data_IF_085132588333
#
_entry.id   IF_085132588333
#
_cell.length_a   1.000
_cell.length_b   1.000
_cell.length_c   1.000
_cell.angle_alpha   90.00
_cell.angle_beta   90.00
_cell.angle_gamma   90.00
#
_symmetry.space_group_name_H-M   'P 1'
#
loop_
_entity.id
_entity.type
_entity.pdbx_description
1 polymer ?
#
# COMPACT_ATOMS: atom_id res chain seq x y z
N UNK A 1 -3.30 5.22 38.73
CA UNK A 1 -1.94 4.91 37.92
C UNK A 1 -1.65 4.49 36.46
N UNK A 2 -1.45 5.88 35.85
CA UNK A 2 -1.56 6.12 34.49
C UNK A 2 -0.05 6.96 33.87
N UNK A 3 1.16 6.54 34.29
CA UNK A 3 2.43 7.01 33.39
C UNK A 3 2.59 6.59 32.71
N UNK A 4 2.29 6.47 31.27
CA UNK A 4 2.77 5.74 30.32
C UNK A 4 2.86 6.10 28.67
N UNK A 5 2.80 7.68 28.93
CA UNK A 5 2.88 8.70 27.99
C UNK A 5 4.15 9.73 28.12
N UNK A 6 5.30 10.04 27.45
CA UNK A 6 6.50 10.08 27.58
C UNK A 6 7.79 9.60 28.41
N UNK A 7 7.71 8.52 28.29
CA UNK A 7 9.49 7.92 28.45
C UNK A 7 10.14 7.48 26.86
N UNK A 8 10.32 8.00 25.92
CA UNK A 8 10.48 7.86 24.82
C UNK A 8 12.02 8.71 24.37
N UNK A 9 12.31 9.76 25.07
CA UNK A 9 12.89 10.48 24.25
C UNK A 9 14.32 11.08 25.27
N UNK A 10 14.38 10.33 26.17
CA UNK A 10 15.79 10.18 27.02
C UNK A 10 17.21 8.85 26.91
N UNK A 11 16.52 7.85 26.48
CA UNK A 11 17.50 7.20 26.24
C UNK A 11 17.56 6.35 25.00
N UNK A 12 18.40 6.96 24.02
CA UNK A 12 19.16 6.23 23.01
C UNK A 12 19.61 4.81 23.01
N UNK A 13 18.54 4.10 23.31
CA UNK A 13 18.34 3.02 23.41
C UNK A 13 17.62 2.21 22.19
N UNK A 14 18.12 1.96 21.17
CA UNK A 14 17.24 1.68 19.71
C UNK A 14 16.61 1.15 19.81
N UNK A 15 15.35 0.85 19.43
CA UNK A 15 14.10 0.38 20.22
C UNK A 15 13.62 -0.61 19.48
N UNK A 16 14.98 -1.27 18.55
CA UNK A 16 14.59 -1.78 17.42
C UNK A 16 13.95 -3.50 17.85
N UNK A 17 14.20 -3.72 19.04
CA UNK A 17 13.38 -5.05 19.38
C UNK A 17 11.81 -4.58 19.33
N UNK A 18 11.45 -3.88 20.04
CA UNK A 18 10.23 -3.48 20.26
C UNK A 18 9.69 -3.34 18.74
N UNK A 19 10.63 -2.10 17.90
CA UNK A 19 10.20 -2.42 15.70
C UNK A 19 9.87 -3.35 15.36
N UNK A 20 10.66 -4.67 15.63
CA UNK A 20 11.00 -5.52 15.07
C UNK A 20 9.62 -6.37 15.29
N UNK A 21 9.38 -6.26 16.56
CA UNK A 21 8.22 -6.92 17.21
C UNK A 21 6.63 -6.79 16.42
N UNK A 22 6.85 -5.73 16.37
CA UNK A 22 5.62 -4.56 15.80
C UNK A 22 5.86 -4.96 14.52
N UNK A 23 6.31 -4.98 13.89
CA UNK A 23 6.64 -5.20 12.53
C UNK A 23 6.02 -6.70 12.08
N UNK A 24 6.68 -7.53 12.58
CA UNK A 24 6.41 -9.31 12.84
C UNK A 24 5.06 -9.24 13.18
N UNK A 25 4.44 -8.30 13.97
CA UNK A 25 2.85 -8.47 14.10
C UNK A 25 2.17 -8.18 12.77
N UNK A 26 2.75 -6.72 12.69
CA UNK A 26 1.76 -6.45 11.29
C UNK A 26 2.18 -7.12 9.88
N UNK A 27 3.41 -7.50 9.91
CA UNK A 27 2.95 -8.63 8.74
C UNK A 27 3.10 -10.17 8.70
N UNK A 28 2.34 -10.46 9.79
CA UNK A 28 1.58 -11.49 9.92
C UNK A 28 -0.17 -11.44 9.75
N UNK A 29 -0.33 -10.24 10.46
CA UNK A 29 -2.18 -9.68 10.68
C UNK A 29 -2.05 -9.43 8.66
N UNK A 30 -1.26 -8.59 8.54
CA UNK A 30 -1.75 -8.26 6.84
C UNK A 30 -0.74 -9.72 5.31
N UNK A 31 -0.49 -10.80 5.89
CA UNK A 31 0.24 -11.39 5.54
C UNK A 31 -1.29 -12.01 4.47
N UNK A 32 -0.99 -12.17 2.73
CA UNK A 32 -2.15 -13.06 2.33
C UNK A 32 -1.92 -14.17 1.87
N UNK A 33 -2.07 -15.30 2.80
CA UNK A 33 -1.96 -16.88 2.51
C UNK A 33 -2.77 -17.15 1.73
N UNK A 34 -3.89 -16.57 1.30
CA UNK A 34 -4.67 -17.02 -0.01
C UNK A 34 -5.94 -16.26 -0.23
N UNK A 35 -5.83 -16.58 -1.81
CA UNK A 35 -7.00 -16.32 -2.44
C UNK A 35 -7.94 -16.25 -3.17
N UNK A 36 -8.98 -16.40 -3.84
CA UNK A 36 -9.49 -16.78 -5.21
C UNK A 36 -9.52 -16.69 -6.23
N UNK A 37 -9.64 -17.07 -7.44
CA UNK A 37 -9.68 -16.84 -8.49
C UNK A 37 -10.88 -16.70 -9.29
N UNK A 38 -11.21 -15.89 -10.43
CA UNK A 38 -12.53 -15.80 -11.14
C UNK A 38 -13.36 -17.53 -11.26
N UNK A 39 -12.23 -18.19 -11.63
CA UNK A 39 -12.73 -19.78 -11.42
C UNK A 39 -13.55 -20.61 -9.89
N UNK A 40 -13.66 -19.40 -9.25
CA UNK A 40 -13.28 -20.21 -7.67
C UNK A 40 -12.24 -20.91 -7.33
N UNK A 41 -11.37 -21.02 -8.02
CA UNK A 41 -10.22 -21.69 -7.09
C UNK A 41 -9.05 -20.87 -6.57
N UNK A 42 -9.09 -21.88 -5.23
CA UNK A 42 -7.66 -21.46 -4.21
C UNK A 42 -6.30 -21.54 -4.31
N UNK A 43 -5.96 -20.06 -4.23
CA UNK A 43 -4.63 -20.12 -3.92
C UNK A 43 -4.10 -19.94 -3.10
N UNK A 44 -3.51 -20.87 -2.69
CA UNK A 44 -2.67 -20.88 -1.55
C UNK A 44 -0.95 -20.32 -1.96
N UNK A 45 -0.35 -20.73 -3.10
CA UNK A 45 0.78 -20.63 -3.25
C UNK A 45 1.50 -19.15 -3.72
N UNK A 46 2.38 -18.22 -2.98
CA UNK A 46 2.91 -17.55 -2.98
C UNK A 46 2.97 -16.50 -4.18
N UNK A 47 3.70 -17.53 -4.82
CA UNK A 47 4.29 -17.37 -6.38
C UNK A 47 2.80 -17.11 -7.33
N UNK A 48 2.06 -18.01 -6.90
CA UNK A 48 1.02 -17.60 -8.09
C UNK A 48 -0.09 -16.51 -7.38
N UNK A 49 -0.03 -16.50 -6.09
CA UNK A 49 -0.80 -15.32 -5.72
C UNK A 49 -0.15 -14.27 -6.45
N UNK A 50 0.88 -13.94 -6.48
CA UNK A 50 1.94 -12.50 -6.74
C UNK A 50 1.32 -12.76 -8.39
N UNK A 51 1.26 -13.55 -9.03
CA UNK A 51 1.17 -13.76 -10.71
C UNK A 51 -0.50 -13.63 -11.03
N UNK A 52 -1.29 -14.14 -9.73
CA UNK A 52 -2.93 -13.50 -10.37
C UNK A 52 -3.30 -12.05 -9.97
N UNK A 53 -2.30 -11.33 -9.28
CA UNK A 53 -2.17 -9.85 -8.28
C UNK A 53 -1.47 -9.14 -9.60
N UNK A 54 -0.52 -9.42 -10.29
CA UNK A 54 -0.15 -8.54 -11.45
C UNK A 54 -0.67 -8.98 -12.36
N UNK A 55 -1.64 -10.42 -12.63
CA UNK A 55 -2.35 -10.55 -14.02
C UNK A 55 -3.64 -9.30 -13.68
N UNK A 56 -4.33 -9.18 -12.68
CA UNK A 56 -5.47 -8.73 -12.71
C UNK A 56 -4.95 -6.90 -12.41
N UNK A 57 -3.88 -6.44 -12.21
CA UNK A 57 -3.78 -5.10 -11.89
C UNK A 57 -3.30 -4.96 -13.45
N UNK A 58 -2.64 -5.65 -14.30
CA UNK A 58 -1.81 -5.19 -15.31
C UNK A 58 -3.44 -5.30 -16.23
N UNK A 59 -4.42 -5.84 -16.00
CA UNK A 59 -5.58 -5.98 -17.13
C UNK A 59 -6.12 -4.56 -16.71
N UNK A 60 -6.17 -4.19 -15.43
CA UNK A 60 -6.44 -2.95 -14.75
C UNK A 60 -6.31 -1.19 -14.97
N UNK A 61 -4.98 -1.60 -15.42
CA UNK A 61 -3.86 -0.32 -15.52
C UNK A 61 -3.38 -0.21 -16.71
N UNK A 62 -2.97 -1.04 -17.60
CA UNK A 62 -2.36 -1.73 -18.82
C UNK A 62 -1.11 -2.08 -18.54
N UNK A 63 -0.52 -2.50 -19.41
CA UNK A 63 0.75 -3.17 -19.39
C UNK A 63 1.77 -2.40 -18.97
N UNK A 64 2.96 -2.59 -18.50
CA UNK A 64 4.02 -2.06 -18.50
C UNK A 64 4.61 -1.12 -19.37
N UNK A 65 4.78 0.14 -19.69
CA UNK A 65 5.04 0.26 -21.06
C UNK A 65 6.32 1.10 -20.51
N UNK A 66 7.72 0.68 -21.37
CA UNK A 66 9.01 0.57 -21.28
C UNK A 66 9.25 2.22 -21.30
N UNK A 67 8.35 2.96 -22.37
CA UNK A 67 8.64 4.25 -22.28
C UNK A 67 7.58 4.77 -21.39
N UNK A 68 7.18 5.59 -20.68
CA UNK A 68 6.20 6.44 -20.30
C UNK A 68 5.97 7.84 -21.30
N UNK A 69 5.28 7.85 -22.32
CA UNK A 69 5.09 9.34 -23.16
C UNK A 69 5.09 10.33 -21.92
N UNK A 70 6.56 11.36 -22.38
CA UNK A 70 6.40 12.72 -21.99
C UNK A 70 4.90 12.84 -21.48
N UNK A 71 4.62 13.74 -20.05
CA UNK A 71 3.19 14.00 -19.79
C UNK A 71 3.26 15.22 -20.31
N UNK A 72 2.61 15.44 -21.15
CA UNK A 72 2.05 16.71 -21.71
C UNK A 72 1.53 17.64 -20.87
N UNK A 73 2.00 18.64 -20.18
CA UNK A 73 2.27 19.48 -18.80
C UNK A 73 0.81 20.45 -18.86
N UNK A 74 0.99 20.73 -20.22
CA UNK A 74 -0.01 21.85 -20.69
C UNK A 74 -1.48 21.49 -20.73
N UNK A 75 -1.85 19.73 -21.09
CA UNK A 75 -2.83 19.41 -20.85
C UNK A 75 -3.23 18.79 -19.71
N UNK A 76 -2.31 18.55 -18.68
CA UNK A 76 -2.40 18.44 -17.44
C UNK A 76 -2.80 20.06 -16.80
N UNK A 77 -2.49 21.12 -17.24
CA UNK A 77 -2.70 22.17 -16.70
C UNK A 77 -4.04 22.74 -16.49
N UNK A 78 -4.78 22.36 -18.15
CA UNK A 78 -5.50 22.21 -18.83
C UNK A 78 -6.85 22.04 -18.32
N UNK A 79 -6.64 20.50 -17.64
CA UNK A 79 -7.84 19.70 -16.23
C UNK A 79 -8.29 20.50 -15.58
N UNK A 80 -9.38 19.67 -14.99
CA UNK A 80 -10.14 20.57 -14.00
C UNK A 80 -9.00 19.95 -12.63
N UNK A 81 -8.21 20.67 -11.79
CA UNK A 81 -8.00 20.44 -10.78
C UNK A 81 -9.11 20.25 -9.70
N UNK A 82 -8.71 19.24 -8.80
CA UNK A 82 -9.70 19.24 -7.95
C UNK A 82 -9.93 20.36 -6.69
N UNK A 83 -11.14 20.88 -6.59
CA UNK A 83 -11.25 21.98 -5.73
C UNK A 83 -10.64 21.91 -4.02
N UNK A 84 -10.04 22.45 -3.18
CA UNK A 84 -9.73 22.06 -1.75
C UNK A 84 -11.15 21.51 -1.15
N UNK A 85 -12.55 22.14 -1.66
CA UNK A 85 -13.48 21.19 -0.68
C UNK A 85 -13.59 19.58 -1.58
N UNK A 86 -13.03 19.26 -2.53
CA UNK A 86 -13.38 17.54 -2.99
C UNK A 86 -11.84 17.37 -2.21
N UNK A 87 -11.30 18.23 -2.18
CA UNK A 87 -9.64 17.15 -1.48
C UNK A 87 -10.12 16.72 -0.28
N UNK A 88 -10.61 17.73 0.30
CA UNK A 88 -11.29 17.84 2.17
C UNK A 88 -12.26 16.51 2.37
N UNK A 89 -12.70 15.86 1.22
CA UNK A 89 -13.99 14.97 1.11
C UNK A 89 -13.02 13.83 0.80
N UNK A 90 -12.06 13.77 0.94
CA UNK A 90 -11.28 12.59 0.49
C UNK A 90 -10.49 12.32 1.69
N UNK A 91 -9.82 12.74 2.41
CA UNK A 91 -9.66 12.81 3.83
C UNK A 91 -10.21 12.26 4.79
N UNK A 92 -11.38 11.65 4.31
CA UNK A 92 -12.29 11.61 5.94
C UNK A 92 -12.37 10.27 5.47
#
# INVERSE_FOLDING_TARGET
MKKSRATWVECGDANSKYFHAQWKIRYSHNAITSIYTEKNTKLTDPKQIEAEFIGVFTGLMGASTSELPYLNIEVVKKGECSTLQQQKKLIR
#
